data_IF_961197978808
#
_entry.id   IF_961197978808
#
_cell.length_a   1.000
_cell.length_b   1.000
_cell.length_c   1.000
_cell.angle_alpha   90.00
_cell.angle_beta   90.00
_cell.angle_gamma   90.00
#
_symmetry.space_group_name_H-M   'P 1'
#
loop_
_entity.id
_entity.type
_entity.pdbx_description
1 polymer ?
#
# COMPACT_ATOMS: atom_id res chain seq x y z
N UNK A 1 -16.50 0.95 18.21
CA UNK A 1 -15.24 0.59 18.58
C UNK A 1 -15.21 -0.85 18.66
N UNK A 2 -14.82 -1.45 17.69
CA UNK A 2 -14.42 -3.13 17.43
C UNK A 2 -13.38 -3.78 18.53
N UNK A 3 -13.67 -4.36 19.09
CA UNK A 3 -12.94 -4.62 21.03
C UNK A 3 -12.35 -6.30 20.04
N UNK A 4 -12.37 -6.55 19.46
CA UNK A 4 -11.87 -7.67 18.65
C UNK A 4 -11.79 -7.95 17.22
N UNK A 5 -10.22 -7.94 16.83
CA UNK A 5 -9.98 -8.55 15.51
C UNK A 5 -9.86 -10.25 15.90
N UNK A 6 -10.92 -10.34 14.51
CA UNK A 6 -11.25 -12.13 14.07
C UNK A 6 -9.97 -12.51 13.90
N UNK A 7 -9.69 -13.88 14.21
CA UNK A 7 -8.35 -14.61 13.39
C UNK A 7 -9.35 -15.67 12.32
N UNK A 8 -8.54 -16.12 11.13
CA UNK A 8 -8.89 -17.01 10.30
C UNK A 8 -8.75 -18.01 10.92
N UNK A 9 -9.90 -19.12 10.88
CA UNK A 9 -10.19 -20.57 11.17
C UNK A 9 -8.83 -21.36 10.84
N UNK A 10 -8.75 -22.29 11.46
CA UNK A 10 -7.44 -23.52 11.53
C UNK A 10 -7.49 -23.59 9.73
N UNK A 11 -8.71 -24.11 9.25
CA UNK A 11 -8.76 -24.63 7.96
C UNK A 11 -8.54 -23.40 6.96
N UNK A 12 -9.24 -22.54 6.97
CA UNK A 12 -8.62 -21.61 6.16
C UNK A 12 -7.33 -21.11 5.95
N UNK A 13 -5.97 -21.03 7.54
CA UNK A 13 -4.82 -20.81 7.49
C UNK A 13 -4.19 -21.66 6.95
N UNK A 14 -4.66 -23.14 7.28
CA UNK A 14 -3.62 -24.08 6.57
C UNK A 14 -4.37 -24.31 5.11
N UNK A 15 -5.15 -23.91 4.53
CA UNK A 15 -5.23 -23.71 3.39
C UNK A 15 -4.00 -22.70 2.22
N UNK A 16 -4.34 -21.77 3.35
CA UNK A 16 -3.84 -20.50 2.43
C UNK A 16 -2.02 -21.08 2.91
N UNK A 17 -1.78 -20.97 4.02
CA UNK A 17 -0.70 -21.96 4.36
C UNK A 17 0.26 -22.85 3.28
N UNK A 18 -0.80 -24.02 3.21
CA UNK A 18 -0.17 -24.94 2.43
C UNK A 18 -0.13 -24.76 0.81
N UNK A 19 -0.78 -23.94 0.39
CA UNK A 19 -0.72 -23.60 -1.33
C UNK A 19 0.26 -22.99 -1.50
N UNK A 20 0.97 -22.25 -0.44
CA UNK A 20 2.14 -21.42 -0.69
C UNK A 20 3.16 -21.99 -0.48
N UNK A 21 3.38 -23.21 -0.21
CA UNK A 21 4.49 -24.55 -0.31
C UNK A 21 4.97 -24.40 1.23
N UNK A 22 3.63 -23.51 2.22
CA UNK A 22 4.42 -24.24 3.86
C UNK A 22 5.69 -23.52 4.37
N UNK A 23 5.72 -22.46 3.93
CA UNK A 23 6.73 -21.14 4.60
C UNK A 23 7.30 -20.96 6.38
N UNK A 24 8.48 -21.32 6.51
CA UNK A 24 8.55 -21.15 7.51
C UNK A 24 9.88 -19.93 7.62
N UNK A 25 9.62 -18.97 8.78
CA UNK A 25 10.48 -17.99 9.18
C UNK A 25 10.48 -18.06 10.70
N UNK A 26 11.72 -17.33 10.77
CA UNK A 26 12.23 -17.47 12.23
C UNK A 26 12.48 -15.93 12.74
N UNK A 27 12.75 -16.37 14.17
CA UNK A 27 12.46 -14.82 14.74
C UNK A 27 13.55 -14.06 14.44
N UNK A 28 14.68 -14.35 14.03
CA UNK A 28 16.11 -13.80 13.36
C UNK A 28 16.12 -13.30 12.24
N UNK A 29 15.30 -13.66 11.40
CA UNK A 29 15.04 -13.86 9.67
C UNK A 29 14.88 -12.08 9.72
N UNK A 30 16.02 -11.47 9.36
CA UNK A 30 15.91 -10.06 9.46
C UNK A 30 14.94 -9.38 8.27
N UNK A 31 14.37 -8.12 8.07
CA UNK A 31 13.38 -7.75 6.66
C UNK A 31 14.23 -8.09 5.13
N UNK A 32 15.64 -7.81 4.85
CA UNK A 32 16.12 -7.82 3.87
C UNK A 32 16.08 -9.55 3.82
N UNK A 33 15.81 -10.32 4.21
CA UNK A 33 15.54 -12.04 4.19
C UNK A 33 14.21 -11.95 4.05
N UNK A 34 13.17 -11.52 4.69
CA UNK A 34 12.00 -11.28 4.48
C UNK A 34 11.27 -11.21 3.25
N UNK A 35 11.30 -10.32 3.25
CA UNK A 35 10.30 -9.15 1.82
C UNK A 35 11.08 -9.76 0.46
N UNK A 36 12.15 -10.45 0.12
CA UNK A 36 12.73 -10.93 -1.07
C UNK A 36 11.84 -12.72 -0.79
N UNK A 37 11.93 -13.30 0.11
CA UNK A 37 11.30 -14.73 -0.11
C UNK A 37 9.53 -14.55 0.27
N UNK A 38 8.85 -13.60 0.82
CA UNK A 38 7.24 -13.23 1.01
C UNK A 38 7.45 -12.58 -0.67
N UNK A 39 7.73 -11.80 -1.57
CA UNK A 39 7.81 -11.03 -2.76
C UNK A 39 7.69 -12.97 -3.79
N UNK A 40 8.47 -13.45 -3.67
CA UNK A 40 8.43 -14.57 -4.38
C UNK A 40 7.54 -15.58 -4.18
N UNK A 41 7.05 -15.90 -2.93
CA UNK A 41 5.59 -16.75 -2.87
C UNK A 41 4.76 -15.82 -3.73
N UNK A 42 4.75 -14.55 -3.16
CA UNK A 42 3.02 -14.03 -3.33
C UNK A 42 3.58 -14.24 -5.26
N UNK A 43 4.75 -13.93 -5.75
CA UNK A 43 4.69 -13.91 -7.51
C UNK A 43 4.47 -15.19 -7.47
N UNK A 44 4.86 -16.17 -7.18
CA UNK A 44 4.64 -17.69 -7.51
C UNK A 44 3.04 -17.97 -7.51
N UNK A 45 2.48 -18.01 -6.60
CA UNK A 45 1.54 -18.64 -6.84
C UNK A 45 0.26 -17.61 -6.64
N UNK A 46 0.06 -16.27 -6.81
CA UNK A 46 -1.03 -15.10 -6.75
C UNK A 46 -0.45 -14.24 -7.54
N UNK A 47 0.59 -13.94 -8.61
CA UNK A 47 0.93 -13.12 -9.25
C UNK A 47 -0.36 -12.43 -10.44
N UNK A 48 -0.75 -12.96 -10.86
CA UNK A 48 -2.12 -13.03 -11.68
C UNK A 48 -3.24 -12.24 -11.29
N UNK A 49 -3.30 -12.61 -9.78
CA UNK A 49 -4.80 -11.81 -8.77
C UNK A 49 -4.20 -10.75 -8.24
N UNK A 50 -2.18 -10.70 -7.29
CA UNK A 50 -2.34 -9.59 -6.65
C UNK A 50 -1.37 -8.56 -7.56
N UNK A 51 -0.95 -8.99 -8.93
CA UNK A 51 -0.34 -7.99 -9.57
C UNK A 51 -0.84 -7.51 -10.77
N UNK A 52 -2.24 -7.66 -10.62
CA UNK A 52 -3.12 -7.31 -12.05
C UNK A 52 -2.22 -6.03 -12.45
N UNK A 53 -1.97 -5.15 -13.67
CA UNK A 53 -1.41 -4.19 -13.99
C UNK A 53 -3.23 -3.06 -13.40
N UNK A 54 -4.12 -3.45 -13.94
CA UNK A 54 -5.08 -2.77 -13.96
C UNK A 54 -5.70 -2.22 -12.48
N UNK A 55 -5.12 -2.87 -10.89
CA UNK A 55 -5.17 -2.52 -9.69
C UNK A 55 -3.91 -1.71 -9.59
N UNK A 56 -3.25 -0.71 -10.38
CA UNK A 56 -2.42 0.05 -10.23
C UNK A 56 -2.46 1.01 -10.81
N UNK A 57 -2.28 2.47 -10.67
CA UNK A 57 -1.75 3.37 -11.80
C UNK A 57 -0.46 4.07 -11.48
N UNK A 58 0.21 4.95 -12.14
CA UNK A 58 1.69 5.55 -12.35
C UNK A 58 0.48 7.42 -11.16
N UNK A 59 1.66 7.42 -10.53
CA UNK A 59 1.15 8.65 -10.24
C UNK A 59 2.85 9.45 -9.98
N UNK A 60 2.96 11.01 -10.80
CA UNK A 60 3.73 11.65 -10.40
C UNK A 60 3.45 12.31 -8.72
N UNK A 61 4.82 12.71 -8.37
CA UNK A 61 4.89 13.44 -6.98
C UNK A 61 6.31 14.45 -7.45
N UNK A 62 5.09 15.20 -7.97
CA UNK A 62 6.40 16.69 -8.62
C UNK A 62 7.55 17.44 -7.50
N UNK A 63 6.78 17.41 -6.23
CA UNK A 63 7.71 17.75 -5.23
C UNK A 63 9.10 16.96 -5.08
N UNK A 64 8.87 15.96 -5.98
CA UNK A 64 10.33 15.48 -5.34
C UNK A 64 10.63 14.85 -7.02
N UNK A 65 10.29 15.32 -7.88
CA UNK A 65 10.41 14.89 -9.36
C UNK A 65 10.38 13.34 -9.55
N UNK A 66 9.73 12.77 -9.32
CA UNK A 66 9.66 11.09 -9.46
C UNK A 66 8.03 10.37 -9.76
N UNK A 67 7.78 9.46 -10.28
CA UNK A 67 6.58 8.65 -10.70
C UNK A 67 6.65 7.57 -9.79
N UNK A 68 5.35 7.12 -9.50
CA UNK A 68 5.67 5.73 -8.48
C UNK A 68 4.04 4.95 -9.18
N UNK A 69 4.82 3.96 -8.72
CA UNK A 69 3.07 2.86 -9.06
C UNK A 69 2.62 3.04 -7.77
N UNK A 70 1.01 2.82 -7.77
CA UNK A 70 0.25 3.05 -6.68
C UNK A 70 -0.85 2.10 -6.72
N UNK A 71 -1.54 1.86 -5.58
CA UNK A 71 -2.73 0.89 -6.05
C UNK A 71 -3.69 1.94 -5.80
N UNK A 72 -5.00 1.92 -6.98
CA UNK A 72 -6.15 2.86 -7.42
C UNK A 72 -7.04 2.55 -6.16
N UNK A 73 -7.43 3.45 -5.94
CA UNK A 73 -8.93 3.48 -5.09
C UNK A 73 -9.84 2.49 -5.51
N UNK A 74 -10.37 1.36 -4.99
CA UNK A 74 -11.48 0.63 -4.72
C UNK A 74 -12.81 0.71 -4.65
N UNK A 75 -12.58 2.32 -3.81
CA UNK A 75 -14.72 2.90 -3.83
C UNK A 75 -15.20 3.51 -5.15
N UNK A 76 -15.91 2.72 -5.55
CA UNK A 76 -16.82 3.61 -6.81
C UNK A 76 -18.04 4.24 -5.95
N UNK A 77 -18.50 5.67 -6.38
CA UNK A 77 -19.74 6.23 -5.77
C UNK A 77 -20.26 6.56 -7.25
N UNK A 78 -21.60 6.42 -7.48
CA UNK A 78 -22.57 6.71 -8.47
C UNK A 78 -22.26 7.42 -9.56
N UNK A 79 -22.69 7.56 -10.91
CA UNK A 79 -21.98 8.57 -11.77
C UNK A 79 -21.45 9.04 -11.78
N UNK A 80 -19.97 8.60 -11.18
CA UNK A 80 -18.92 9.60 -11.11
C UNK A 80 -18.50 10.46 -10.29
N UNK A 81 -19.55 10.77 -9.60
CA UNK A 81 -20.02 11.79 -8.37
C UNK A 81 -18.82 11.96 -7.73
N UNK A 82 -17.97 11.32 -7.14
CA UNK A 82 -16.44 11.48 -6.24
C UNK A 82 -15.69 10.57 -7.24
N UNK A 83 -15.08 11.77 -7.58
CA UNK A 83 -13.67 11.46 -7.84
C UNK A 83 -12.11 11.22 -6.90
N UNK A 84 -11.76 9.71 -6.06
CA UNK A 84 -10.97 9.68 -5.40
C UNK A 84 -9.16 9.59 -6.15
N UNK A 85 -8.75 10.51 -4.50
CA UNK A 85 -7.37 10.87 -4.77
C UNK A 85 -6.92 11.62 -3.79
N UNK A 86 -6.09 11.92 -3.41
CA UNK A 86 -4.95 12.64 -2.67
C UNK A 86 -4.72 13.64 -3.68
N UNK A 87 -4.75 15.19 -3.08
CA UNK A 87 -4.09 16.27 -3.46
C UNK A 87 -2.87 16.36 -3.26
N UNK A 88 -2.42 16.16 -1.93
CA UNK A 88 -0.98 15.77 -1.05
C UNK A 88 -0.64 14.64 -1.91
N UNK A 89 0.82 14.94 -2.12
CA UNK A 89 1.52 13.68 -2.78
C UNK A 89 2.41 12.97 -1.93
N UNK A 90 3.61 12.30 -2.34
CA UNK A 90 4.40 11.57 -1.45
C UNK A 90 5.76 12.61 -1.29
N UNK A 91 5.36 13.16 0.25
CA UNK A 91 6.13 13.68 0.52
C UNK A 91 7.85 13.00 0.99
N UNK A 92 8.95 13.90 0.02
CA UNK A 92 10.21 13.65 0.45
C UNK A 92 10.38 14.26 1.83
N UNK A 93 11.80 13.41 2.97
CA UNK A 93 12.26 13.71 4.06
C UNK A 93 13.03 15.34 3.41
N UNK A 94 12.73 16.27 4.21
CA UNK A 94 13.44 17.56 4.45
C UNK A 94 12.99 18.37 3.22
N UNK A 95 11.95 18.54 2.60
CA UNK A 95 10.73 19.45 1.74
C UNK A 95 10.13 20.03 2.28
N UNK A 96 9.79 19.40 3.55
CA UNK A 96 8.29 19.56 3.71
C UNK A 96 8.33 20.04 5.19
N UNK A 97 7.04 20.94 5.84
CA UNK A 97 7.02 20.86 7.43
C UNK A 97 6.02 20.09 7.85
N UNK A 98 7.01 19.26 9.15
CA UNK A 98 6.34 18.14 9.47
C UNK A 98 4.88 18.78 9.82
N UNK A 99 4.35 19.25 9.51
CA UNK A 99 2.84 19.85 9.91
C UNK A 99 2.00 19.39 8.47
N UNK A 100 0.42 19.35 9.19
CA UNK A 100 -0.65 19.57 7.87
C UNK A 100 -0.87 20.94 7.72
N UNK A 101 -1.10 21.22 6.27
CA UNK A 101 -1.32 22.38 5.82
C UNK A 101 -3.17 22.70 6.21
N UNK A 102 -3.26 23.89 6.76
CA UNK A 102 -4.78 24.61 7.14
C UNK A 102 -5.19 24.43 5.34
N UNK A 103 -4.55 24.37 4.19
CA UNK A 103 -5.55 24.23 2.40
C UNK A 103 -4.83 22.46 2.83
N UNK A 104 -5.90 21.48 2.27
CA UNK A 104 -5.26 20.27 2.25
C UNK A 104 -5.53 20.39 0.34
N UNK A 105 -5.56 21.04 -0.35
CA UNK A 105 -4.93 21.32 -1.43
C UNK A 105 -3.28 21.69 -1.94
N UNK A 106 -2.91 22.05 -1.30
CA UNK A 106 -1.63 22.34 -1.27
C UNK A 106 -0.72 21.29 -1.63
N UNK A 107 0.34 20.98 -2.51
CA UNK A 107 1.42 20.22 -2.70
C UNK A 107 2.06 19.78 -1.67
N UNK A 108 2.65 21.16 -1.37
CA UNK A 108 3.81 21.25 -0.09
C UNK A 108 3.63 22.32 0.70
N UNK A 109 3.74 21.66 1.63
CA UNK A 109 3.29 22.57 3.51
C UNK A 109 5.04 23.32 3.56
N UNK A 110 4.43 24.83 3.25
CA UNK A 110 5.73 25.61 3.74
C UNK A 110 4.97 26.43 4.77
N UNK A 111 5.85 26.37 6.70
CA UNK A 111 4.95 26.82 7.99
C UNK A 111 4.20 27.76 7.74
N UNK A 112 2.97 27.90 8.52
CA UNK A 112 2.12 29.16 8.11
C UNK A 112 3.19 30.77 8.35
N UNK A 113 3.13 31.20 6.85
CA UNK A 113 3.31 32.52 6.68
C UNK A 113 2.22 33.34 7.35
#
# INVERSE_FOLDING_TARGET
MVRSVGTYDEETWKEVWKRHGSPVFRHYHAMPYLLPAMLKLLYQHDSQVLFNPEFFQEREAKSIGATFVQIKPVAQFADGAVELGYHIGTRGNGVDEPVWPDDLTVEVVRGKS
#
